data_IF_991914974125
#
_entry.id   IF_991914974125
#
_cell.length_a   1.000
_cell.length_b   1.000
_cell.length_c   1.000
_cell.angle_alpha   90.00
_cell.angle_beta   90.00
_cell.angle_gamma   90.00
#
_symmetry.space_group_name_H-M   'P 1'
#
loop_
_entity.id
_entity.type
_entity.pdbx_description
1 polymer ?
#
# COMPACT_ATOMS: atom_id res chain seq x y z
N UNK A 1 5.04 23.64 9.77
CA UNK A 1 4.91 24.87 9.55
C UNK A 1 4.65 24.73 7.96
N UNK A 2 3.94 24.71 7.38
CA UNK A 2 3.88 24.43 5.91
C UNK A 2 3.80 25.61 5.02
N UNK A 3 3.44 27.06 5.72
CA UNK A 3 3.31 28.36 4.97
C UNK A 3 4.32 28.48 4.28
N UNK A 4 5.44 28.30 4.04
CA UNK A 4 6.63 28.44 3.26
C UNK A 4 6.63 28.24 1.59
N UNK A 5 5.73 27.52 1.36
CA UNK A 5 5.38 27.28 0.10
C UNK A 5 4.39 28.01 -0.99
N UNK A 6 4.42 28.50 -2.03
CA UNK A 6 3.63 29.47 -2.58
C UNK A 6 2.07 28.61 -2.66
N UNK A 7 2.41 27.30 -3.00
CA UNK A 7 0.75 25.93 -3.09
C UNK A 7 0.41 25.28 -2.12
N UNK A 8 0.77 25.82 -0.78
CA UNK A 8 1.13 24.90 0.14
C UNK A 8 -0.66 25.01 0.64
N UNK A 9 -1.79 23.88 -0.40
CA UNK A 9 -2.33 23.44 0.20
C UNK A 9 -2.35 22.76 0.79
N UNK A 10 -3.29 22.46 1.91
CA UNK A 10 -3.51 21.32 3.14
C UNK A 10 -3.14 19.68 3.08
N UNK A 11 -2.70 19.37 1.62
CA UNK A 11 -3.15 18.43 1.26
C UNK A 11 -4.64 17.57 0.97
N UNK A 12 -4.99 16.79 0.26
CA UNK A 12 -6.60 16.00 0.48
C UNK A 12 -6.32 15.36 2.21
N UNK A 13 -7.16 15.70 2.49
CA UNK A 13 -7.55 15.49 3.60
C UNK A 13 -8.47 14.38 3.62
N UNK A 14 -8.75 13.11 4.34
CA UNK A 14 -10.05 12.06 4.50
C UNK A 14 -10.50 11.69 2.50
N UNK A 15 -10.06 11.63 1.63
CA UNK A 15 -9.90 10.74 0.62
C UNK A 15 -9.37 9.34 0.92
N UNK A 16 -10.14 8.35 1.12
CA UNK A 16 -9.67 6.74 1.60
C UNK A 16 -8.72 6.77 0.12
N UNK A 17 -7.56 6.09 0.19
CA UNK A 17 -6.74 5.51 -0.93
C UNK A 17 -7.41 4.71 -1.89
N UNK A 18 -8.55 3.89 -1.39
CA UNK A 18 -9.09 2.84 -2.44
C UNK A 18 -9.82 3.95 -3.48
N UNK A 19 -10.68 5.05 -2.85
CA UNK A 19 -10.96 6.05 -4.33
C UNK A 19 -10.19 6.96 -5.01
N UNK A 20 -8.50 6.79 -4.16
CA UNK A 20 -7.44 7.51 -5.23
C UNK A 20 -7.37 6.13 -6.74
N UNK A 21 -7.23 4.78 -5.98
CA UNK A 21 -6.67 3.97 -6.41
C UNK A 21 -7.68 4.00 -7.53
N UNK A 22 -8.99 3.89 -7.47
CA UNK A 22 -10.20 3.55 -8.14
C UNK A 22 -10.00 4.78 -9.46
N UNK A 23 -9.83 6.23 -8.66
CA UNK A 23 -9.65 7.50 -10.02
C UNK A 23 -8.31 7.32 -10.94
N UNK A 24 -7.35 6.57 -10.61
CA UNK A 24 -6.63 6.38 -10.97
C UNK A 24 -6.52 5.31 -11.98
N UNK A 25 -7.12 4.29 -11.97
CA UNK A 25 -7.04 2.72 -12.18
C UNK A 25 -8.34 3.11 -13.94
N UNK A 26 -9.69 4.27 -13.21
CA UNK A 26 -10.27 4.75 -14.35
C UNK A 26 -9.36 5.11 -15.37
N UNK A 27 -8.81 6.29 -14.90
CA UNK A 27 -7.82 7.46 -15.80
C UNK A 27 -7.17 6.38 -16.66
N UNK A 28 -6.47 5.35 -16.13
CA UNK A 28 -5.45 4.86 -16.85
C UNK A 28 -6.19 3.73 -17.94
N UNK A 29 -7.10 3.49 -17.52
CA UNK A 29 -8.27 2.37 -18.59
C UNK A 29 -8.78 3.65 -19.69
N UNK A 30 -9.15 4.89 -19.50
CA UNK A 30 -9.45 5.71 -20.27
C UNK A 30 -8.35 6.36 -21.75
N UNK A 31 -6.77 6.21 -20.90
CA UNK A 31 -5.46 6.14 -21.79
C UNK A 31 -5.32 5.11 -22.34
N UNK A 32 -6.80 3.66 -22.45
CA UNK A 32 -5.86 2.76 -23.45
C UNK A 32 -5.56 1.55 -22.55
N UNK A 33 -4.78 1.81 -20.92
CA UNK A 33 -3.72 0.49 -20.56
C UNK A 33 -4.44 -0.96 -20.35
N UNK A 34 -3.74 -1.31 -20.99
CA UNK A 34 -4.31 -3.41 -20.61
C UNK A 34 -3.97 -3.72 -19.30
N UNK A 35 -4.77 -3.24 -18.35
CA UNK A 35 -4.90 -3.83 -17.00
C UNK A 35 -5.21 -5.33 -16.53
N UNK A 36 -4.92 -6.02 -16.16
CA UNK A 36 -4.65 -7.51 -16.24
C UNK A 36 -4.98 -7.96 -14.39
N UNK A 37 -6.47 -8.13 -14.13
CA UNK A 37 -6.66 -8.35 -12.54
C UNK A 37 -6.47 -10.03 -12.48
N UNK A 38 -6.14 -10.81 -11.30
CA UNK A 38 -6.11 -12.08 -10.93
C UNK A 38 -4.61 -12.71 -12.04
N UNK A 39 -3.80 -11.50 -12.42
CA UNK A 39 -2.78 -11.85 -13.18
C UNK A 39 -1.23 -11.87 -11.95
N UNK A 40 -0.58 -13.16 -11.45
CA UNK A 40 0.61 -13.20 -10.66
C UNK A 40 1.77 -12.91 -11.74
N UNK A 41 2.85 -12.38 -11.19
CA UNK A 41 3.88 -12.70 -11.73
C UNK A 41 4.67 -13.91 -10.65
N UNK A 42 5.24 -14.29 -11.33
CA UNK A 42 6.57 -15.71 -10.65
C UNK A 42 7.91 -15.35 -11.34
N UNK A 43 8.03 -15.04 -12.28
CA UNK A 43 9.60 -14.99 -12.82
C UNK A 43 9.87 -14.58 -13.96
N UNK A 44 11.56 -13.52 -13.63
CA UNK A 44 11.76 -12.87 -15.02
C UNK A 44 13.12 -13.62 -15.68
N UNK A 45 13.24 -13.70 -16.93
CA UNK A 45 14.46 -13.35 -17.52
C UNK A 45 14.79 -12.08 -18.66
N UNK A 46 15.99 -11.88 -18.07
CA UNK A 46 16.08 -10.35 -19.18
C UNK A 46 17.46 -11.01 -20.27
N UNK A 47 17.52 -9.92 -20.85
CA UNK A 47 18.79 -10.42 -22.38
C UNK A 47 18.39 -8.90 -22.56
N UNK A 48 19.58 -8.70 -23.76
CA UNK A 48 20.19 -7.34 -24.43
C UNK A 48 18.94 -6.07 -25.00
N UNK A 49 17.38 -7.45 -25.55
CA UNK A 49 16.79 -6.55 -25.79
C UNK A 49 15.36 -6.69 -24.76
N UNK A 50 15.44 -7.04 -23.71
CA UNK A 50 14.36 -7.29 -22.69
C UNK A 50 14.12 -8.01 -22.04
N UNK A 51 12.69 -8.34 -21.49
CA UNK A 51 12.15 -8.84 -19.77
C UNK A 51 11.58 -9.57 -20.70
N UNK A 52 11.28 -11.01 -20.66
CA UNK A 52 10.45 -11.71 -20.58
C UNK A 52 10.36 -12.37 -19.37
N UNK A 53 8.67 -12.36 -19.11
CA UNK A 53 7.94 -12.80 -17.10
C UNK A 53 7.31 -13.59 -17.61
N UNK A 54 7.15 -14.69 -16.40
CA UNK A 54 6.83 -16.05 -16.41
C UNK A 54 5.17 -15.47 -15.29
N UNK A 55 3.78 -15.98 -15.89
CA UNK A 55 2.75 -14.78 -14.87
C UNK A 55 1.78 -15.98 -14.61
N UNK A 56 0.89 -16.34 -13.72
CA UNK A 56 -0.03 -17.05 -13.57
C UNK A 56 -1.39 -16.16 -13.45
N UNK A 57 -2.21 -16.85 -14.13
CA UNK A 57 -3.63 -16.11 -15.24
C UNK A 57 -4.23 -16.89 -15.14
N UNK A 58 -5.98 -16.67 -15.60
CA UNK A 58 -7.09 -17.47 -15.88
C UNK A 58 -6.29 -17.94 -17.02
N UNK A 59 -6.65 -19.47 -16.98
CA UNK A 59 -6.17 -20.84 -17.75
C UNK A 59 -4.77 -21.02 -17.53
N UNK A 60 -4.09 -20.74 -16.58
CA UNK A 60 -2.87 -21.27 -16.28
C UNK A 60 -1.33 -20.41 -16.36
N UNK A 61 -0.50 -21.07 -16.74
CA UNK A 61 1.30 -20.24 -16.86
C UNK A 61 1.00 -19.92 -18.28
N UNK A 62 1.38 -18.53 -18.39
CA UNK A 62 1.56 -17.92 -19.29
C UNK A 62 3.26 -17.24 -19.85
N UNK A 63 3.92 -16.66 -20.74
CA UNK A 63 4.91 -15.83 -20.88
C UNK A 63 4.50 -14.42 -21.49
N UNK A 64 5.00 -13.44 -20.86
CA UNK A 64 4.81 -12.40 -21.61
C UNK A 64 6.28 -11.64 -21.88
N UNK A 65 6.23 -10.89 -22.87
CA UNK A 65 7.69 -10.28 -23.17
C UNK A 65 7.43 -8.48 -23.66
N UNK A 66 8.44 -8.11 -22.80
CA UNK A 66 7.76 -6.33 -23.07
C UNK A 66 9.92 -5.94 -22.48
N UNK A 67 9.57 -4.26 -23.58
CA UNK A 67 11.41 -3.48 -23.35
C UNK A 67 11.65 -3.62 -22.29
N UNK A 68 11.13 -3.29 -21.16
CA UNK A 68 11.17 -3.17 -19.48
C UNK A 68 9.94 -4.04 -18.51
N UNK A 69 10.32 -3.84 -17.62
CA UNK A 69 9.40 -4.62 -16.53
C UNK A 69 9.80 -3.21 -15.56
N UNK A 70 8.50 -2.91 -14.88
CA UNK A 70 8.27 -2.03 -13.44
C UNK A 70 7.97 -2.89 -12.37
N UNK A 71 8.74 -3.37 -11.15
CA UNK A 71 8.37 -3.85 -9.90
C UNK A 71 7.38 -2.34 -9.07
N UNK A 72 5.93 -2.56 -9.62
CA UNK A 72 5.13 -1.70 -8.81
C UNK A 72 3.97 -2.68 -7.93
N UNK A 73 4.96 -3.68 -6.79
CA UNK A 73 4.14 -4.84 -6.68
C UNK A 73 4.30 -4.69 -4.71
N UNK A 74 4.77 -3.28 -4.84
CA UNK A 74 4.38 -3.18 -3.00
C UNK A 74 5.90 -3.25 -2.26
N UNK A 75 6.17 -3.54 -1.11
CA UNK A 75 6.88 -3.82 -0.03
C UNK A 75 7.42 -4.60 0.23
N UNK A 76 6.66 -6.41 -0.41
CA UNK A 76 7.07 -7.18 -0.30
C UNK A 76 7.29 -7.85 -1.92
N UNK A 77 8.05 -6.33 -3.02
CA UNK A 77 8.11 -6.89 -4.16
C UNK A 77 9.02 -8.30 -4.53
N UNK A 78 8.32 -8.94 -5.20
CA UNK A 78 8.50 -9.94 -5.60
C UNK A 78 9.34 -10.11 -6.95
N UNK A 79 8.92 -9.09 -7.83
CA UNK A 79 9.93 -8.49 -9.15
C UNK A 79 11.05 -8.39 -8.54
N UNK A 80 11.48 -7.55 -7.28
CA UNK A 80 12.71 -6.77 -6.87
C UNK A 80 14.00 -8.14 -6.50
N UNK A 81 13.50 -9.26 -5.29
CA UNK A 81 13.50 -10.25 -5.17
C UNK A 81 14.06 -11.17 -6.72
N UNK A 82 13.40 -11.49 -7.78
CA UNK A 82 13.43 -12.10 -8.65
C UNK A 82 14.13 -11.50 -9.22
N UNK A 83 14.38 -10.00 -9.65
CA UNK A 83 15.75 -9.29 -10.09
C UNK A 83 16.64 -9.24 -9.93
N UNK A 84 17.15 -9.97 -8.16
CA UNK A 84 18.59 -9.78 -7.59
C UNK A 84 18.82 -8.41 -7.23
N UNK A 85 17.97 -7.71 -6.58
CA UNK A 85 18.35 -6.27 -5.80
C UNK A 85 18.19 -6.46 -4.75
N UNK A 86 19.60 -6.05 -4.22
CA UNK A 86 19.71 -5.76 -2.63
C UNK A 86 18.61 -4.83 -1.63
N UNK A 87 18.10 -4.93 -0.85
CA UNK A 87 17.23 -4.27 0.10
C UNK A 87 17.26 -4.09 1.35
N UNK A 88 18.53 -3.33 1.64
CA UNK A 88 19.47 -2.94 2.69
C UNK A 88 18.43 -1.80 3.76
N UNK A 89 18.51 -2.23 4.85
CA UNK A 89 17.77 -1.96 5.68
C UNK A 89 17.87 -2.35 6.96
N UNK A 90 16.37 -1.74 8.39
CA UNK A 90 16.44 -2.38 9.46
C UNK A 90 14.66 -3.36 9.24
N UNK A 91 15.30 -4.50 9.95
CA UNK A 91 13.53 -5.20 9.80
C UNK A 91 12.76 -4.39 11.21
N UNK A 92 11.39 -4.41 11.02
CA UNK A 92 10.37 -4.30 11.98
C UNK A 92 10.93 -4.20 13.29
N UNK A 93 10.34 -3.81 14.58
CA UNK A 93 11.29 -4.11 15.72
C UNK A 93 9.53 -3.69 16.74
N UNK A 94 8.64 -3.45 15.94
CA UNK A 94 7.07 -3.05 16.90
C UNK A 94 6.36 -3.37 15.87
N UNK A 95 5.09 -4.24 16.38
CA UNK A 95 3.75 -4.51 15.98
C UNK A 95 2.86 -3.41 16.07
N UNK A 96 2.14 -3.03 15.27
CA UNK A 96 0.66 -2.24 15.64
C UNK A 96 -0.23 -2.74 14.98
N UNK A 97 -1.54 -2.65 15.84
CA UNK A 97 -3.05 -2.80 15.10
C UNK A 97 -3.96 -1.77 14.64
N UNK A 98 -4.27 -2.06 13.37
CA UNK A 98 -5.50 -1.10 12.97
C UNK A 98 -6.77 -1.56 12.70
N UNK A 99 -8.20 -1.09 13.27
CA UNK A 99 -9.16 -1.78 13.15
C UNK A 99 -10.33 -0.49 13.13
N UNK A 100 -10.93 -1.00 11.79
CA UNK A 100 -12.31 -0.16 11.67
C UNK A 100 -13.39 -0.78 12.40
N UNK A 101 -14.12 -0.11 13.15
CA UNK A 101 -15.02 -0.38 14.32
C UNK A 101 -16.28 0.19 14.54
N UNK A 102 -17.64 -0.58 14.75
CA UNK A 102 -18.82 -0.42 14.60
C UNK A 102 -19.73 -0.15 16.17
N UNK A 103 -20.36 0.59 16.32
CA UNK A 103 -20.99 0.57 17.84
C UNK A 103 -20.57 0.50 18.54
N UNK A 104 -19.02 0.54 18.97
CA UNK A 104 -18.19 0.76 20.21
C UNK A 104 -18.33 2.27 21.15
N UNK A 105 -18.53 2.99 20.29
CA UNK A 105 -18.88 4.75 21.04
C UNK A 105 -17.36 5.13 21.35
N UNK A 106 -16.49 4.94 20.52
CA UNK A 106 -14.67 4.97 20.56
C UNK A 106 -14.63 6.62 20.99
N UNK A 107 -13.87 6.97 22.20
CA UNK A 107 -13.49 8.05 22.67
C UNK A 107 -12.79 8.55 21.69
N UNK A 108 -12.66 9.99 20.39
CA UNK A 108 -12.31 10.37 19.64
C UNK A 108 -10.53 10.59 20.17
N UNK A 109 -9.86 10.37 19.16
CA UNK A 109 -8.52 11.05 19.30
C UNK A 109 -7.95 11.23 18.33
N UNK A 110 -7.89 12.49 17.23
CA UNK A 110 -7.57 12.19 16.00
C UNK A 110 -5.90 12.71 16.44
N UNK A 111 -5.35 13.06 17.33
CA UNK A 111 -4.22 13.79 17.07
C UNK A 111 -3.21 12.39 17.91
N UNK A 112 -3.99 10.96 18.48
CA UNK A 112 -3.47 10.35 19.53
C UNK A 112 -3.25 10.12 20.76
N UNK A 113 -3.20 9.69 21.43
CA UNK A 113 -3.11 9.73 22.80
C UNK A 113 -2.19 8.80 23.53
N UNK A 114 -0.98 9.00 24.37
CA UNK A 114 -0.14 8.24 25.04
C UNK A 114 -0.71 7.92 26.54
N UNK A 115 -0.80 6.50 26.53
CA UNK A 115 -1.17 5.98 27.93
C UNK A 115 0.23 4.97 28.67
N UNK A 116 -0.09 4.31 29.71
CA UNK A 116 1.00 3.63 30.30
C UNK A 116 1.48 2.42 29.62
N UNK A 117 0.50 1.79 28.57
CA UNK A 117 0.92 0.38 28.10
C UNK A 117 1.40 1.29 25.99
N UNK A 118 1.04 2.73 26.12
CA UNK A 118 1.96 2.48 24.61
C UNK A 118 0.57 4.12 23.80
N UNK A 119 0.34 3.83 22.80
CA UNK A 119 -0.27 4.84 21.86
C UNK A 119 -1.65 4.71 21.81
N UNK A 120 -2.34 5.34 21.68
CA UNK A 120 -4.07 4.80 20.54
C UNK A 120 -4.34 6.12 19.57
N UNK A 121 -5.23 5.43 18.81
CA UNK A 121 -5.52 7.19 17.95
C UNK A 121 -6.86 6.27 17.65
N UNK A 122 -7.57 7.29 17.85
CA UNK A 122 -9.07 6.83 17.11
C UNK A 122 -9.43 7.97 16.26
N UNK A 123 -10.36 7.82 14.79
CA UNK A 123 -11.16 9.19 14.81
C UNK A 123 -12.25 8.39 13.54
N UNK A 124 -12.93 9.21 13.35
CA UNK A 124 -14.01 8.68 12.45
C UNK A 124 -13.50 8.72 11.13
N UNK A 125 -13.72 7.42 10.58
CA UNK A 125 -13.29 7.19 9.18
C UNK A 125 -14.35 7.64 7.99
N UNK A 126 -15.88 7.17 8.68
CA UNK A 126 -16.93 7.38 7.70
C UNK A 126 -18.35 7.48 9.11
N UNK A 127 -19.66 7.64 8.40
CA UNK A 127 -20.82 7.59 8.92
C UNK A 127 -20.76 6.18 9.93
N UNK A 128 -20.72 6.20 11.23
CA UNK A 128 -21.10 5.27 12.14
C UNK A 128 -19.71 4.28 12.17
N UNK A 129 -18.55 5.02 11.50
CA UNK A 129 -17.38 3.74 11.59
C UNK A 129 -16.26 4.57 12.35
N UNK A 130 -15.59 3.95 13.50
CA UNK A 130 -14.52 4.66 14.03
C UNK A 130 -12.76 3.95 13.56
N UNK A 131 -11.96 4.37 12.98
CA UNK A 131 -10.74 3.96 12.84
C UNK A 131 -10.10 4.16 14.37
N UNK A 132 -9.40 2.96 14.68
CA UNK A 132 -8.78 2.60 15.59
C UNK A 132 -6.98 2.42 15.41
N UNK A 133 -6.36 2.67 15.60
CA UNK A 133 -5.02 2.48 16.04
C UNK A 133 -4.15 1.89 17.45
N UNK A 134 -3.78 0.98 17.35
CA UNK A 134 -3.06 0.56 18.58
C UNK A 134 -1.74 0.37 18.85
N UNK A 135 -0.78 1.04 19.29
CA UNK A 135 0.60 1.01 19.53
C UNK A 135 1.02 0.62 20.99
N UNK A 136 0.64 -0.72 21.18
CA UNK A 136 1.19 -1.28 22.71
C UNK A 136 2.90 -1.31 22.46
N UNK A 137 3.22 -1.18 23.55
CA UNK A 137 4.75 -1.34 24.18
C UNK A 137 5.13 -3.04 24.02
N UNK A 138 6.24 -3.46 23.32
CA UNK A 138 6.47 -4.96 22.93
C UNK A 138 6.00 -5.52 22.05
N UNK A 139 4.58 -5.06 21.49
CA UNK A 139 3.93 -5.72 20.19
C UNK A 139 4.40 -6.48 19.28
N UNK A 140 5.11 -7.19 19.12
CA UNK A 140 6.04 -7.90 18.38
C UNK A 140 5.43 -7.60 16.73
N UNK A 141 6.29 -7.20 15.69
CA UNK A 141 5.89 -7.11 14.28
C UNK A 141 5.10 -8.46 13.99
N UNK A 142 4.17 -8.34 13.04
CA UNK A 142 3.08 -9.12 12.23
C UNK A 142 4.11 -9.79 11.04
#
# INVERSE_FOLDING_TARGET
DYTVLKDAHFGARGIPQSQTEAVLEEWAGELGTDIRRGWEFRALEQDDDGVSVAVAGPGGEHRLRAQFLVGADGGQSTVRAAAGFAFPGTSATRGMYLADVVGCQVKPRPLGERLPGGMVMAAPLAEGIDRIIVCEHGAPPA
#
